data_IF_039655018459
#
_entry.id   IF_039655018459
#
_cell.length_a   1.000
_cell.length_b   1.000
_cell.length_c   1.000
_cell.angle_alpha   90.00
_cell.angle_beta   90.00
_cell.angle_gamma   90.00
#
_symmetry.space_group_name_H-M   'P 1'
#
loop_
_entity.id
_entity.type
_entity.pdbx_description
1 polymer ?
#
# COMPACT_ATOMS: atom_id res chain seq x y z
N UNK A 1 8.49 -9.60 6.90
CA UNK A 1 7.88 -8.18 8.10
C UNK A 1 6.67 -9.05 9.15
N UNK A 2 7.67 -9.26 10.44
CA UNK A 2 7.38 -10.03 11.57
C UNK A 2 7.21 -9.32 12.84
N UNK A 3 6.96 -7.83 12.31
CA UNK A 3 6.53 -6.83 13.44
C UNK A 3 5.30 -6.52 13.83
N UNK A 4 4.74 -5.62 14.75
CA UNK A 4 3.81 -5.13 15.27
C UNK A 4 2.99 -4.72 14.35
N UNK A 5 1.65 -4.72 14.46
CA UNK A 5 1.39 -3.87 13.27
C UNK A 5 1.76 -2.16 13.53
N UNK A 6 2.17 -1.81 12.54
CA UNK A 6 2.33 -0.65 12.00
C UNK A 6 2.38 0.07 10.93
N UNK A 7 1.87 1.58 10.89
CA UNK A 7 1.77 2.31 9.90
C UNK A 7 3.31 2.45 9.10
N UNK A 8 3.35 2.74 7.95
CA UNK A 8 4.75 2.84 7.20
C UNK A 8 4.69 3.47 5.75
N UNK A 9 5.84 4.05 5.52
CA UNK A 9 5.34 4.79 4.51
C UNK A 9 6.83 4.47 3.83
N UNK A 10 6.62 3.88 2.35
CA UNK A 10 7.79 3.32 1.31
C UNK A 10 8.19 4.53 0.17
N UNK A 11 9.27 4.87 0.37
CA UNK A 11 9.58 5.92 -1.04
C UNK A 11 10.11 4.54 -1.50
N UNK A 12 9.72 4.72 -3.43
CA UNK A 12 9.89 4.15 -4.64
C UNK A 12 11.60 4.18 -5.01
N UNK A 13 12.30 3.95 -5.50
CA UNK A 13 13.11 4.59 -5.72
C UNK A 13 13.16 5.23 -7.36
N UNK A 14 11.99 5.25 -8.11
CA UNK A 14 11.33 5.64 -9.09
C UNK A 14 9.77 5.97 -8.98
N UNK A 15 9.78 6.72 -9.70
CA UNK A 15 8.13 7.07 -10.19
C UNK A 15 7.63 5.98 -11.30
N UNK A 16 7.37 4.65 -10.80
CA UNK A 16 6.52 3.93 -11.88
C UNK A 16 6.05 2.53 -11.11
N UNK A 17 4.86 2.06 -11.89
CA UNK A 17 4.17 0.59 -11.50
C UNK A 17 5.25 -0.36 -10.42
N UNK A 18 6.11 -0.92 -11.25
CA UNK A 18 7.08 -2.01 -10.86
C UNK A 18 7.84 -1.26 -9.66
N UNK A 19 8.51 -0.43 -9.46
CA UNK A 19 9.44 0.01 -8.15
C UNK A 19 8.27 -0.10 -6.79
N UNK A 20 6.87 0.58 -6.85
CA UNK A 20 5.99 0.90 -6.34
C UNK A 20 5.35 -0.54 -6.05
N UNK A 21 5.54 -1.63 -6.55
CA UNK A 21 4.49 -3.12 -6.44
C UNK A 21 5.24 -3.43 -4.76
N UNK A 22 4.23 -4.19 -4.34
CA UNK A 22 4.15 -4.35 -3.16
C UNK A 22 3.90 -6.45 -2.91
N UNK A 23 3.95 -6.53 -2.14
CA UNK A 23 4.01 -8.07 -1.67
C UNK A 23 3.22 -8.83 -0.30
N UNK A 24 2.35 -9.19 -0.37
CA UNK A 24 2.11 -9.70 1.34
C UNK A 24 2.60 -10.95 2.18
N UNK A 25 3.71 -11.51 0.99
CA UNK A 25 5.25 -12.44 1.76
C UNK A 25 5.18 -12.14 3.18
N UNK A 26 5.62 -12.83 4.32
CA UNK A 26 5.72 -12.79 5.61
C UNK A 26 4.74 -11.67 6.37
N UNK A 27 3.96 -11.27 5.86
CA UNK A 27 2.62 -10.32 6.52
C UNK A 27 1.91 -11.22 7.54
N UNK A 28 1.57 -10.83 8.69
CA UNK A 28 0.62 -11.29 9.86
C UNK A 28 -0.58 -10.84 9.80
N UNK A 29 -1.21 -9.56 9.58
CA UNK A 29 -2.09 -9.15 9.00
C UNK A 29 -2.61 -8.47 8.19
N UNK A 30 -3.71 -8.05 7.62
CA UNK A 30 -4.34 -7.65 6.95
C UNK A 30 -4.03 -6.17 6.72
N UNK A 31 -3.70 -5.68 5.78
CA UNK A 31 -3.28 -3.52 5.37
C UNK A 31 -4.14 -3.46 4.72
N UNK A 32 -4.09 -1.97 4.71
CA UNK A 32 -4.92 -0.94 3.98
C UNK A 32 -3.41 -0.40 2.90
N UNK A 33 -3.46 0.04 2.01
CA UNK A 33 -2.58 0.74 1.12
C UNK A 33 -3.23 1.67 0.27
N UNK A 34 -2.80 3.16 0.18
CA UNK A 34 -2.40 3.97 -0.34
C UNK A 34 -1.03 4.34 -1.58
N UNK A 35 -1.19 4.32 -2.97
CA UNK A 35 -0.61 4.81 -3.70
C UNK A 35 -0.32 6.24 -3.85
N UNK A 36 0.72 7.01 -3.87
CA UNK A 36 0.77 8.70 -4.06
C UNK A 36 1.78 9.06 -5.48
N UNK A 37 1.50 9.70 -6.31
CA UNK A 37 2.88 10.42 -6.93
C UNK A 37 3.46 11.34 -6.37
N UNK A 38 4.66 11.68 -6.93
CA UNK A 38 5.70 12.73 -6.38
C UNK A 38 5.27 13.76 -6.13
N UNK A 39 3.86 14.27 -6.54
CA UNK A 39 3.26 15.37 -6.05
C UNK A 39 2.48 15.21 -4.71
N UNK A 40 2.23 14.16 -4.18
CA UNK A 40 1.39 13.51 -3.10
C UNK A 40 -0.03 13.67 -3.21
N UNK A 41 -0.45 13.21 -4.23
CA UNK A 41 -1.51 13.08 -4.61
C UNK A 41 -2.33 11.24 -4.92
N UNK A 42 -3.38 10.65 -4.61
CA UNK A 42 -3.52 9.46 -4.29
C UNK A 42 -3.78 9.29 -5.67
N UNK A 43 -2.93 7.63 -6.10
CA UNK A 43 -3.11 7.16 -7.70
C UNK A 43 -3.65 6.22 -7.61
N UNK A 44 -3.70 5.68 -6.61
CA UNK A 44 -4.33 3.82 -6.35
C UNK A 44 -4.98 3.81 -4.45
N UNK A 45 -5.87 3.17 -4.14
CA UNK A 45 -6.14 2.84 -3.06
C UNK A 45 -6.42 1.18 -3.23
N UNK A 46 -5.90 0.10 -1.97
CA UNK A 46 -6.19 -1.17 -2.01
C UNK A 46 -6.81 -1.50 -0.35
N UNK A 47 -8.05 -1.36 -0.13
CA UNK A 47 -8.31 -1.82 0.90
C UNK A 47 -8.16 -3.45 1.52
N UNK A 48 -8.05 -3.82 2.67
CA UNK A 48 -8.24 -5.15 3.33
C UNK A 48 -7.09 -6.14 1.91
N UNK A 49 -5.69 -6.17 1.96
CA UNK A 49 -5.23 -6.42 1.48
C UNK A 49 -4.64 -8.05 2.69
N UNK A 50 -5.09 -9.21 2.02
CA UNK A 50 -4.63 -10.03 3.21
C UNK A 50 -3.38 -10.80 3.15
N UNK A 51 -3.01 -10.95 4.24
CA UNK A 51 -1.36 -11.83 4.06
C UNK A 51 -1.40 -13.30 2.99
N UNK A 52 -0.04 -13.35 2.72
CA UNK A 52 0.17 -14.73 2.16
C UNK A 52 -0.90 -16.23 2.69
N UNK A 53 -1.54 -16.76 2.22
CA UNK A 53 -2.15 -18.07 3.12
C UNK A 53 -2.08 -19.18 2.07
N UNK A 54 -0.94 -19.89 2.19
CA UNK A 54 -0.51 -21.43 1.26
C UNK A 54 -1.51 -22.31 1.26
N UNK A 55 -3.14 -22.85 1.35
CA UNK A 55 -4.61 -22.70 1.22
C UNK A 55 -5.15 -22.15 0.24
N UNK A 56 -4.36 -20.72 0.35
CA UNK A 56 -5.50 -20.02 -0.39
C UNK A 56 -4.77 -19.06 -1.53
N UNK A 57 -4.85 -19.69 -2.92
CA UNK A 57 -4.09 -19.47 -4.08
C UNK A 57 -4.44 -17.48 -4.28
N UNK A 58 -5.53 -17.30 -3.69
CA UNK A 58 -6.04 -16.11 -4.24
C UNK A 58 -5.37 -15.12 -3.96
N UNK A 59 -5.04 -15.39 -2.55
CA UNK A 59 -3.70 -14.67 -1.76
C UNK A 59 -2.09 -14.08 -2.79
N UNK A 60 -2.05 -15.13 -3.31
CA UNK A 60 -0.38 -15.37 -4.12
C UNK A 60 -0.54 -13.88 -4.98
N UNK A 61 -0.11 -12.95 -4.89
CA UNK A 61 -0.79 -11.72 -5.57
C UNK A 61 0.32 -10.70 -5.20
N UNK A 62 0.42 -9.93 -6.24
CA UNK A 62 1.46 -8.81 -6.38
C UNK A 62 0.88 -7.52 -6.15
N UNK A 63 0.71 -6.69 -5.72
CA UNK A 63 -0.47 -5.47 -5.83
C UNK A 63 0.44 -4.87 -6.23
N UNK A 64 -0.04 -3.60 -7.33
CA UNK A 64 0.64 -2.51 -7.82
C UNK A 64 -0.58 -1.76 -8.29
N UNK A 65 -0.10 -0.32 -8.66
CA UNK A 65 -1.31 0.48 -8.57
C UNK A 65 -1.57 0.66 -10.41
N UNK A 66 -2.29 1.16 -10.23
CA UNK A 66 -3.03 1.23 -11.68
C UNK A 66 -2.76 2.42 -12.26
N UNK A 67 -1.63 3.46 -11.70
CA UNK A 67 -0.62 4.85 -12.36
C UNK A 67 0.40 4.63 -11.63
N UNK A 68 1.63 5.29 -11.84
CA UNK A 68 2.95 5.23 -11.61
C UNK A 68 2.69 6.10 -10.08
N UNK A 69 3.49 5.42 -9.28
CA UNK A 69 3.82 5.98 -7.86
C UNK A 69 5.11 6.29 -7.32
N UNK A 70 5.35 7.10 -6.61
CA UNK A 70 6.61 7.76 -5.65
C UNK A 70 6.51 7.01 -4.68
N UNK A 71 5.13 6.85 -3.92
CA UNK A 71 5.14 6.86 -2.57
C UNK A 71 4.13 5.52 -2.18
N UNK A 72 4.32 4.35 -1.13
CA UNK A 72 3.30 3.06 -0.87
C UNK A 72 3.12 3.89 1.01
N UNK A 73 1.84 3.96 1.06
CA UNK A 73 1.57 4.31 2.73
C UNK A 73 0.65 2.88 2.98
N UNK A 74 1.19 2.25 3.73
CA UNK A 74 1.03 1.28 4.57
C UNK A 74 0.16 1.59 5.70
N UNK A 75 -1.15 0.48 5.85
CA UNK A 75 -1.77 1.27 7.02
C UNK A 75 -2.56 0.15 7.73
N UNK A 76 -2.82 0.13 8.68
CA UNK A 76 -3.34 -0.92 9.44
C UNK A 76 -5.29 -1.14 8.72
N UNK A 77 -5.92 -2.59 8.48
CA UNK A 77 -7.06 -2.58 8.50
C UNK A 77 -8.30 -1.49 8.75
N UNK A 78 -8.59 -0.88 7.77
CA UNK A 78 -9.71 -0.08 8.22
C UNK A 78 -9.43 1.46 8.42
N UNK A 79 -8.07 1.50 8.44
CA UNK A 79 -7.72 3.16 8.33
C UNK A 79 -7.70 3.71 7.50
N UNK A 80 -7.59 3.75 6.24
CA UNK A 80 -8.26 4.51 5.08
C UNK A 80 -9.28 5.29 5.06
N UNK A 81 -10.23 5.46 6.06
CA UNK A 81 -11.07 6.72 6.62
C UNK A 81 -12.36 6.76 5.11
N UNK A 82 -12.04 7.90 4.79
CA UNK A 82 -12.82 8.40 3.81
C UNK A 82 -11.97 9.08 2.29
N UNK A 83 -10.40 8.57 2.39
CA UNK A 83 -9.46 8.46 1.39
C UNK A 83 -9.95 8.53 -0.27
N UNK A 84 -9.89 9.49 -0.89
CA UNK A 84 -10.43 8.88 -2.30
C UNK A 84 -9.16 9.33 -2.83
N UNK A 85 -8.98 8.25 -4.41
CA UNK A 85 -8.16 8.69 -5.55
C UNK A 85 -8.26 10.33 -5.90
N UNK A 86 -7.28 11.10 -6.14
CA UNK A 86 -7.32 12.25 -6.55
C UNK A 86 -7.26 13.20 -5.09
N UNK A 87 -6.96 12.62 -4.18
CA UNK A 87 -6.92 13.55 -2.62
C UNK A 87 -5.43 13.67 -2.79
N UNK A 88 -5.28 15.01 -1.73
CA UNK A 88 -3.73 15.23 -1.32
C UNK A 88 -3.62 14.88 -0.26
N UNK A 89 -2.55 14.55 0.37
CA UNK A 89 -1.59 13.97 1.38
C UNK A 89 -0.46 14.75 1.76
N UNK A 90 -0.77 14.83 3.23
CA UNK A 90 0.40 15.87 3.51
C UNK A 90 1.54 14.97 5.16
N UNK A 91 2.77 14.92 4.90
CA UNK A 91 3.32 14.28 6.04
C UNK A 91 3.55 15.39 6.97
N UNK A 92 3.16 15.77 8.21
CA UNK A 92 3.12 16.59 9.19
C UNK A 92 4.28 16.21 10.25
N UNK A 93 5.15 16.89 10.80
CA UNK A 93 6.09 16.62 11.82
C UNK A 93 5.74 16.96 13.03
#
# INVERSE_FOLDING_TARGET
>A
MFSKPKDMILVSPREDVACSSIHMLFMKFPIDVLWLDSRMRVVDIKKKILPLDIFKRKTWRIYKPRNPAKYVIELGNGKIGNTEIGDEIEFIN
#
